data_IF_323916415991
#
_entry.id   IF_323916415991
#
_cell.length_a   1.000
_cell.length_b   1.000
_cell.length_c   1.000
_cell.angle_alpha   90.00
_cell.angle_beta   90.00
_cell.angle_gamma   90.00
#
_symmetry.space_group_name_H-M   'P 1'
#
loop_
_entity.id
_entity.type
_entity.pdbx_description
1 polymer ?
#
# COMPACT_ATOMS: atom_id res chain seq x y z
N UNK A 1 17.62 -21.40 -13.14
CA UNK A 1 18.93 -22.33 -13.38
C UNK A 1 19.54 -21.94 -14.33
N UNK A 2 19.39 -21.57 -15.50
CA UNK A 2 20.20 -20.69 -16.65
C UNK A 2 20.26 -19.15 -16.16
N UNK A 3 19.17 -18.36 -15.48
CA UNK A 3 19.53 -16.87 -15.42
C UNK A 3 20.80 -16.56 -14.53
N UNK A 4 20.70 -17.88 -12.98
CA UNK A 4 22.05 -17.25 -11.87
C UNK A 4 23.25 -17.71 -12.66
N UNK A 5 23.36 -18.53 -13.45
CA UNK A 5 24.85 -18.80 -14.27
C UNK A 5 25.20 -17.72 -14.93
N UNK A 6 24.27 -17.06 -15.70
CA UNK A 6 24.43 -15.94 -16.60
C UNK A 6 24.68 -14.68 -15.46
N UNK A 7 24.23 -14.18 -14.93
CA UNK A 7 24.81 -12.99 -13.43
C UNK A 7 25.66 -13.72 -13.01
N UNK A 8 26.44 -14.96 -12.74
CA UNK A 8 27.53 -14.86 -12.22
C UNK A 8 28.63 -14.94 -13.02
N UNK A 9 28.50 -15.24 -14.38
CA UNK A 9 29.13 -14.89 -15.20
C UNK A 9 29.45 -13.71 -15.84
N UNK A 10 28.97 -12.70 -15.53
CA UNK A 10 29.00 -10.98 -15.62
C UNK A 10 29.71 -10.71 -14.47
N UNK A 11 30.22 -11.54 -13.63
CA UNK A 11 30.88 -11.51 -12.06
C UNK A 11 29.87 -10.73 -10.95
N UNK A 12 28.59 -11.24 -10.56
CA UNK A 12 27.61 -10.69 -10.09
C UNK A 12 27.90 -12.29 -9.11
N UNK A 13 27.56 -11.54 -7.67
CA UNK A 13 27.53 -12.89 -6.33
C UNK A 13 25.75 -12.77 -5.94
N UNK A 14 25.85 -14.25 -5.83
CA UNK A 14 25.02 -14.66 -5.22
C UNK A 14 24.62 -14.69 -3.64
N UNK A 15 23.55 -14.04 -3.06
CA UNK A 15 23.49 -13.74 -1.93
C UNK A 15 22.28 -14.44 -0.89
N UNK A 16 22.44 -14.99 -0.05
CA UNK A 16 20.95 -15.47 0.86
C UNK A 16 20.69 -13.67 1.42
N UNK A 17 19.09 -13.93 0.95
CA UNK A 17 18.51 -12.52 1.22
C UNK A 17 18.42 -12.30 2.53
N UNK A 18 19.31 -13.21 3.72
CA UNK A 18 19.29 -12.59 5.31
C UNK A 18 20.75 -11.73 5.26
N UNK A 19 21.24 -12.15 4.45
CA UNK A 19 22.55 -11.38 4.39
C UNK A 19 22.81 -10.56 3.00
N UNK A 20 21.73 -9.88 2.75
CA UNK A 20 21.62 -8.61 2.05
C UNK A 20 21.59 -7.53 3.20
N UNK A 21 22.45 -6.41 3.14
CA UNK A 21 22.55 -5.23 3.94
C UNK A 21 22.45 -4.49 2.56
N UNK A 22 21.15 -3.34 3.07
CA UNK A 22 20.62 -1.59 2.44
C UNK A 22 21.30 -0.80 3.22
N UNK A 23 21.99 -0.33 2.16
CA UNK A 23 22.63 1.45 2.88
C UNK A 23 21.56 2.22 2.25
N UNK A 24 20.71 2.74 3.28
CA UNK A 24 19.50 3.49 2.88
C UNK A 24 20.52 4.74 2.63
N UNK A 25 21.45 5.31 2.82
CA UNK A 25 22.46 6.45 2.72
C UNK A 25 23.19 6.47 1.65
N UNK A 26 23.40 4.99 0.37
CA UNK A 26 23.89 5.16 -0.57
C UNK A 26 23.69 6.02 -1.65
N UNK A 27 24.44 6.17 -2.74
CA UNK A 27 24.21 7.24 -3.96
C UNK A 27 24.06 6.46 -5.32
N UNK A 28 24.45 5.29 -5.87
CA UNK A 28 23.42 4.87 -6.49
C UNK A 28 22.57 4.22 -6.59
N UNK A 29 21.78 4.03 -7.70
CA UNK A 29 20.41 3.58 -8.27
C UNK A 29 20.38 1.80 -7.64
N UNK A 30 19.30 1.85 -7.30
CA UNK A 30 18.91 -0.15 -6.77
C UNK A 30 18.20 -0.35 -7.58
N UNK A 31 18.20 -1.69 -8.41
CA UNK A 31 17.10 -2.22 -9.18
C UNK A 31 16.97 -3.55 -8.48
N UNK A 32 15.79 -3.56 -7.96
CA UNK A 32 14.96 -5.42 -7.92
C UNK A 32 14.34 -5.90 -8.64
N UNK A 33 14.53 -6.81 -9.61
CA UNK A 33 14.10 -7.92 -10.21
C UNK A 33 13.32 -8.62 -9.63
N UNK A 34 12.79 -8.97 -10.33
CA UNK A 34 11.23 -10.07 -9.84
C UNK A 34 10.56 -10.47 -10.91
N UNK A 35 10.90 -11.88 -10.89
CA UNK A 35 9.94 -12.80 -12.17
C UNK A 35 8.37 -12.52 -11.67
N UNK A 36 7.56 -11.73 -13.36
CA UNK A 36 6.34 -11.49 -12.92
C UNK A 36 5.74 -12.77 -12.47
N UNK A 37 6.09 -13.77 -12.74
CA UNK A 37 5.27 -15.73 -12.60
C UNK A 37 5.25 -15.53 -10.94
N UNK A 38 6.75 -15.34 -9.96
CA UNK A 38 6.50 -15.50 -8.61
C UNK A 38 6.19 -14.20 -7.75
N UNK A 39 5.68 -12.91 -8.12
CA UNK A 39 5.63 -11.80 -7.55
C UNK A 39 4.62 -12.28 -6.51
N UNK A 40 3.74 -13.16 -6.56
CA UNK A 40 2.32 -13.01 -5.47
C UNK A 40 3.29 -14.32 -4.48
N UNK A 41 3.60 -14.98 -5.05
CA UNK A 41 4.04 -16.11 -3.51
C UNK A 41 5.69 -15.20 -2.68
N UNK A 42 6.59 -14.49 -3.79
CA UNK A 42 7.92 -14.25 -3.11
C UNK A 42 8.16 -12.61 -2.81
N UNK A 43 7.23 -11.86 -3.13
CA UNK A 43 7.67 -10.75 -2.67
C UNK A 43 7.64 -10.15 -1.63
N UNK A 44 7.04 -10.66 -0.49
CA UNK A 44 7.14 -10.34 0.92
C UNK A 44 8.33 -11.19 1.12
N UNK A 45 9.29 -11.91 0.71
CA UNK A 45 10.30 -12.51 1.23
C UNK A 45 11.65 -11.59 0.83
N UNK A 46 11.20 -10.28 0.03
CA UNK A 46 12.20 -9.27 0.10
C UNK A 46 12.67 -8.55 1.09
N UNK A 47 13.93 -8.86 1.39
CA UNK A 47 14.29 -8.14 2.20
C UNK A 47 14.75 -6.54 2.61
N UNK A 48 13.76 -5.89 3.62
CA UNK A 48 13.62 -4.69 3.91
C UNK A 48 12.81 -4.32 2.77
N UNK A 49 11.76 -4.96 2.20
CA UNK A 49 10.83 -4.39 1.31
C UNK A 49 10.52 -3.13 1.90
N UNK A 50 9.70 -2.70 3.22
CA UNK A 50 9.49 -1.35 3.66
C UNK A 50 10.45 -0.61 3.13
N UNK A 51 11.38 -0.59 3.69
CA UNK A 51 12.38 0.41 3.40
C UNK A 51 13.22 0.39 2.44
N UNK A 52 13.28 -0.58 1.61
CA UNK A 52 13.55 -0.36 0.37
C UNK A 52 12.05 0.59 -0.93
N UNK A 53 11.36 0.51 -0.43
CA UNK A 53 10.11 1.44 -0.96
C UNK A 53 10.27 2.97 -0.25
N UNK A 54 10.36 3.15 0.75
CA UNK A 54 10.81 4.40 1.25
C UNK A 54 11.37 5.17 0.69
N UNK A 55 13.12 4.48 -0.14
CA UNK A 55 14.14 4.69 -1.20
C UNK A 55 13.45 5.43 -2.41
N UNK A 56 13.84 6.70 -2.85
CA UNK A 56 13.30 6.68 -4.46
C UNK A 56 14.45 6.17 -4.80
N UNK A 57 15.40 5.86 -4.87
CA UNK A 57 16.87 5.31 -5.16
C UNK A 57 16.55 3.88 -5.39
N UNK A 58 15.27 3.59 -5.29
CA UNK A 58 15.11 1.66 -5.15
C UNK A 58 14.08 2.00 -6.58
N UNK A 59 14.43 1.12 -7.73
CA UNK A 59 13.06 0.52 -8.48
C UNK A 59 13.34 -0.74 -8.68
N UNK A 60 11.93 -1.04 -8.17
CA UNK A 60 11.33 -2.56 -8.41
C UNK A 60 10.25 -3.17 -9.98
N UNK A 61 11.58 -3.96 -10.00
CA UNK A 61 10.74 -4.00 -11.71
C UNK A 61 10.26 -5.93 -12.13
N UNK A 62 9.59 -6.23 -12.76
CA UNK A 62 8.98 -7.20 -12.71
C UNK A 62 9.09 -7.47 -14.42
N UNK A 63 9.58 -8.72 -14.66
CA UNK A 63 9.94 -9.45 -16.23
C UNK A 63 9.85 -10.39 -15.96
N UNK A 64 9.28 -11.11 -17.36
CA UNK A 64 9.18 -12.76 -17.74
C UNK A 64 10.35 -13.01 -17.70
N UNK A 65 11.11 -12.28 -18.73
CA UNK A 65 12.57 -13.01 -19.38
C UNK A 65 13.54 -11.95 -19.01
N UNK A 66 15.22 -12.29 -18.63
CA UNK A 66 15.90 -11.23 -18.72
C UNK A 66 16.08 -10.56 -19.81
N UNK A 67 15.28 -10.41 -21.07
CA UNK A 67 15.48 -9.69 -22.10
C UNK A 67 14.62 -8.58 -21.86
N UNK A 68 13.94 -8.75 -20.89
CA UNK A 68 12.62 -7.59 -20.77
C UNK A 68 13.73 -5.97 -19.98
N UNK A 69 15.00 -6.51 -19.16
CA UNK A 69 15.82 -5.47 -18.67
C UNK A 69 16.55 -4.42 -19.57
N UNK A 70 16.99 -5.50 -20.58
CA UNK A 70 17.87 -4.87 -21.48
C UNK A 70 16.98 -3.70 -22.88
N UNK A 71 15.35 -4.81 -23.57
CA UNK A 71 14.74 -3.71 -24.04
C UNK A 71 13.58 -2.81 -23.28
N UNK A 72 14.08 -2.57 -22.28
CA UNK A 72 13.10 -1.73 -21.40
C UNK A 72 11.59 -2.25 -21.32
N UNK A 73 11.41 -3.29 -21.20
CA UNK A 73 10.10 -4.04 -21.80
C UNK A 73 9.48 -4.61 -20.45
N UNK A 74 10.51 -4.22 -19.31
CA UNK A 74 9.77 -4.72 -17.89
C UNK A 74 8.63 -4.16 -17.60
N UNK A 75 7.81 -4.78 -16.66
CA UNK A 75 6.85 -4.03 -15.49
C UNK A 75 7.50 -3.13 -14.77
N UNK A 76 6.94 -2.00 -13.96
CA UNK A 76 7.46 -1.02 -13.02
C UNK A 76 6.79 -2.25 -11.84
N UNK A 77 7.11 -2.15 -11.31
CA UNK A 77 6.37 -2.95 -9.63
C UNK A 77 6.89 -1.22 -8.37
N UNK A 78 5.68 -1.39 -7.68
CA UNK A 78 5.94 -0.41 -6.53
C UNK A 78 6.64 0.67 -6.80
N UNK A 79 5.64 1.43 -8.09
CA UNK A 79 6.13 2.40 -8.68
C UNK A 79 5.69 4.17 -8.17
N UNK A 80 5.11 4.28 -7.18
CA UNK A 80 4.11 5.76 -7.35
C UNK A 80 2.86 5.89 -6.38
N UNK A 81 2.40 6.56 -5.70
CA UNK A 81 1.34 6.32 -5.50
C UNK A 81 1.16 5.24 -4.01
N UNK A 82 -0.46 5.12 -4.22
CA UNK A 82 -0.23 4.07 -2.63
C UNK A 82 -2.55 4.09 -2.77
N UNK A 83 -2.70 3.19 -1.75
CA UNK A 83 -3.71 2.92 -1.24
C UNK A 83 -3.94 3.39 0.49
N UNK A 84 -4.96 3.84 0.58
CA UNK A 84 -4.71 3.82 1.98
C UNK A 84 -6.72 2.91 2.95
N UNK A 85 -5.95 2.31 3.63
CA UNK A 85 -7.20 1.13 4.64
C UNK A 85 -7.16 1.26 5.67
N UNK A 86 -8.66 1.53 6.33
CA UNK A 86 -8.91 1.95 7.53
C UNK A 86 -9.31 0.72 8.19
N UNK A 87 -8.77 0.50 9.50
CA UNK A 87 -9.40 -0.75 10.57
C UNK A 87 -10.47 -0.16 10.90
N UNK A 88 -11.24 -1.43 11.38
CA UNK A 88 -12.93 -0.67 11.72
C UNK A 88 -13.08 0.45 12.89
N UNK A 89 -12.54 0.28 13.42
CA UNK A 89 -12.82 1.25 15.19
C UNK A 89 -11.68 2.50 14.35
N UNK A 90 -10.75 2.80 13.70
CA UNK A 90 -10.49 4.02 13.16
C UNK A 90 -11.23 5.03 12.15
N UNK A 91 -12.00 3.81 11.27
CA UNK A 91 -13.22 4.38 10.52
C UNK A 91 -14.20 4.55 11.64
N UNK A 92 -14.77 3.97 12.04
CA UNK A 92 -16.07 4.31 13.11
C UNK A 92 -16.00 5.42 13.62
N UNK A 93 -14.64 5.62 14.62
CA UNK A 93 -14.52 6.82 14.96
C UNK A 93 -13.82 8.52 14.51
N UNK A 94 -13.86 8.15 13.40
CA UNK A 94 -13.80 8.95 12.13
C UNK A 94 -14.55 10.18 11.75
N UNK A 95 -14.88 11.46 12.90
CA UNK A 95 -15.97 12.39 12.34
C UNK A 95 -16.01 12.69 11.21
N UNK A 96 -16.87 13.90 10.72
CA UNK A 96 -16.86 13.94 9.56
C UNK A 96 -15.60 14.98 9.08
N UNK A 97 -15.23 16.32 9.69
CA UNK A 97 -14.29 17.39 9.66
C UNK A 97 -12.77 16.49 9.31
N UNK A 98 -12.79 15.29 9.95
CA UNK A 98 -11.33 14.69 10.04
C UNK A 98 -11.24 14.01 8.75
N UNK A 99 -12.42 13.39 8.22
CA UNK A 99 -13.01 12.70 6.81
C UNK A 99 -12.53 13.72 5.85
N UNK A 100 -13.02 14.90 5.88
CA UNK A 100 -12.57 15.86 4.54
C UNK A 100 -11.50 16.33 5.11
N UNK A 101 -10.84 16.22 6.02
CA UNK A 101 -9.12 16.64 6.06
C UNK A 101 -8.69 15.51 5.14
N UNK A 102 -8.71 14.21 5.53
CA UNK A 102 -8.15 13.16 4.81
C UNK A 102 -8.09 12.95 3.40
N UNK A 103 -9.58 13.00 3.28
CA UNK A 103 -9.32 13.50 1.64
C UNK A 103 -8.58 14.68 0.95
N UNK A 104 -8.74 15.87 1.80
CA UNK A 104 -7.84 16.67 0.97
C UNK A 104 -6.13 16.52 1.26
N UNK A 105 -5.81 15.17 2.28
CA UNK A 105 -4.85 15.19 1.75
C UNK A 105 -4.63 14.14 0.73
N UNK A 106 -5.23 13.14 0.78
CA UNK A 106 -5.25 12.42 -0.29
C UNK A 106 -5.46 12.67 -1.93
N UNK A 107 -6.27 14.18 -2.34
CA UNK A 107 -6.28 14.77 -3.43
C UNK A 107 -4.31 15.49 -3.43
N UNK A 108 -3.84 15.96 -2.69
CA UNK A 108 -2.57 16.45 -2.57
C UNK A 108 -1.46 15.64 -2.74
N UNK A 109 -1.15 14.23 -2.01
CA UNK A 109 -1.32 12.75 -2.41
C UNK A 109 -0.99 12.41 -4.06
N UNK A 110 -2.22 12.51 -4.53
CA UNK A 110 -2.83 12.04 -5.71
C UNK A 110 -1.76 13.07 -6.73
N UNK A 111 -1.61 14.21 -6.86
CA UNK A 111 -0.95 15.19 -7.68
C UNK A 111 0.63 14.38 -7.99
N UNK A 112 1.03 13.59 -6.92
CA UNK A 112 2.44 13.28 -6.87
C UNK A 112 2.40 11.57 -7.62
N UNK A 113 1.71 11.04 -7.60
CA UNK A 113 1.20 9.42 -8.01
C UNK A 113 -0.47 9.33 -7.63
N UNK A 114 -0.89 8.28 -8.17
CA UNK A 114 -2.31 7.41 -7.92
C UNK A 114 -2.63 6.82 -6.37
N UNK A 115 -3.38 7.65 -5.91
CA UNK A 115 -4.18 7.29 -4.40
C UNK A 115 -5.29 7.11 -4.91
N UNK A 116 -5.92 6.32 -3.95
CA UNK A 116 -6.81 5.48 -3.47
C UNK A 116 -7.12 5.55 -1.97
N UNK A 117 -8.20 5.57 -1.23
CA UNK A 117 -8.75 5.14 0.14
C UNK A 117 -10.23 4.09 -0.13
N UNK A 118 -9.03 3.16 -0.29
CA UNK A 118 -9.86 1.61 -0.29
C UNK A 118 -10.94 1.18 1.30
N UNK A 119 -11.86 1.19 1.04
CA UNK A 119 -13.16 0.95 2.10
C UNK A 119 -13.85 -0.64 1.82
N UNK A 120 -13.64 -1.42 2.77
CA UNK A 120 -14.46 -2.82 2.73
C UNK A 120 -15.59 -2.62 2.81
N UNK A 121 -16.12 -3.97 1.90
CA UNK A 121 -17.88 -3.58 1.96
C UNK A 121 -18.76 -3.85 3.15
N UNK A 122 -17.99 -4.50 3.96
CA UNK A 122 -19.10 -3.95 5.71
C UNK A 122 -18.72 -2.92 6.07
N UNK A 123 -17.80 -2.14 5.58
CA UNK A 123 -17.80 -0.94 6.70
C UNK A 123 -18.17 -0.07 5.21
N UNK A 124 -18.57 0.45 4.57
CA UNK A 124 -19.72 0.76 3.24
C UNK A 124 -20.91 0.37 3.63
N UNK A 125 -21.14 -1.08 4.60
CA UNK A 125 -22.58 -1.18 4.58
C UNK A 125 -22.96 -0.57 5.93
N UNK A 126 -22.21 -0.87 6.66
CA UNK A 126 -22.18 -0.36 8.04
C UNK A 126 -22.48 0.99 7.73
N UNK A 127 -22.22 2.22 7.49
CA UNK A 127 -22.05 3.51 7.24
C UNK A 127 -23.26 3.83 6.39
N UNK A 128 -23.86 2.66 5.65
CA UNK A 128 -25.28 2.67 5.21
C UNK A 128 -26.35 2.57 6.28
N UNK A 129 -26.14 2.11 7.01
CA UNK A 129 -27.10 1.12 7.75
C UNK A 129 -27.31 2.19 9.03
N UNK A 130 -25.94 3.33 9.72
CA UNK A 130 -26.40 4.00 10.63
C UNK A 130 -26.38 5.64 10.31
N UNK A 131 -26.91 5.78 9.24
CA UNK A 131 -27.42 6.32 8.35
C UNK A 131 -29.09 7.00 9.28
N UNK A 132 -29.62 6.04 9.87
CA UNK A 132 -30.69 6.38 10.65
C UNK A 132 -30.84 6.50 12.20
N UNK A 133 -28.91 6.50 12.85
CA UNK A 133 -28.59 7.04 13.96
C UNK A 133 -28.61 8.21 14.06
N UNK A 134 -28.21 9.20 13.33
CA UNK A 134 -27.73 10.17 13.54
C UNK A 134 -27.87 11.39 12.68
N UNK A 135 -27.75 12.83 12.55
CA UNK A 135 -27.63 13.35 11.17
C UNK A 135 -26.34 13.50 10.84
N UNK A 136 -25.18 13.38 11.99
CA UNK A 136 -24.18 13.00 11.77
C UNK A 136 -23.59 12.15 10.45
N UNK A 137 -24.05 11.20 11.25
CA UNK A 137 -23.96 9.44 10.38
C UNK A 137 -24.30 9.67 9.12
N UNK A 138 -25.37 10.81 8.73
CA UNK A 138 -26.01 10.95 7.35
C UNK A 138 -25.07 11.53 6.66
N UNK A 139 -24.17 12.80 7.15
CA UNK A 139 -23.38 13.40 6.45
C UNK A 139 -22.19 13.07 6.13
N UNK A 140 -21.43 11.93 6.92
CA UNK A 140 -20.53 10.92 6.86
C UNK A 140 -20.62 9.87 5.71
N UNK A 141 -22.31 9.57 5.19
CA UNK A 141 -22.48 8.52 4.51
C UNK A 141 -22.63 9.43 3.32
N UNK A 142 -23.16 10.79 2.98
CA UNK A 142 -22.93 11.44 1.97
C UNK A 142 -22.12 11.97 1.05
N UNK A 143 -20.97 12.41 2.35
CA UNK A 143 -19.22 12.94 2.03
C UNK A 143 -18.81 11.40 1.48
N UNK A 144 -19.37 10.32 1.86
CA UNK A 144 -18.03 9.41 1.56
C UNK A 144 -18.94 9.00 -0.37
N UNK A 145 -20.25 9.15 -0.28
CA UNK A 145 -20.74 8.73 -1.90
C UNK A 145 -20.09 9.56 -2.69
N UNK A 146 -20.36 10.98 -2.04
CA UNK A 146 -19.42 12.08 -2.99
C UNK A 146 -18.06 11.91 -3.55
N UNK A 147 -17.26 11.56 -2.15
CA UNK A 147 -15.98 10.98 -2.56
C UNK A 147 -15.98 9.60 -3.45
N UNK A 148 -16.75 8.77 -3.11
CA UNK A 148 -16.87 7.43 -4.69
C UNK A 148 -17.06 8.35 -6.11
N UNK A 149 -17.80 9.00 -6.16
CA UNK A 149 -18.26 9.36 -7.05
C UNK A 149 -17.58 9.97 -7.92
N UNK A 150 -16.43 11.08 -7.29
CA UNK A 150 -15.07 11.92 -7.44
C UNK A 150 -13.74 10.65 -7.79
N UNK A 151 -14.59 9.33 -7.24
CA UNK A 151 -12.98 8.35 -7.57
C UNK A 151 -11.89 8.18 -6.58
N UNK A 152 -12.53 9.08 -5.06
CA UNK A 152 -10.96 9.04 -4.28
C UNK A 152 -10.81 7.93 -3.57
N UNK A 153 -12.86 7.31 -2.90
CA UNK A 153 -13.03 6.25 -2.49
C UNK A 153 -13.47 5.12 -3.32
N UNK A 154 -12.32 4.13 -3.03
CA UNK A 154 -13.08 2.49 -3.53
C UNK A 154 -13.91 1.50 -2.64
N UNK A 155 -14.97 1.05 -3.10
CA UNK A 155 -15.56 0.25 -2.06
C UNK A 155 -15.04 -1.07 -2.81
N UNK A 156 -14.09 -1.83 -1.91
CA UNK A 156 -13.48 -3.42 -2.51
C UNK A 156 -14.73 -4.16 -2.25
N UNK A 157 -14.74 -5.30 -3.62
CA UNK A 157 -15.52 -6.34 -3.73
C UNK A 157 -15.47 -7.28 -2.47
N UNK A 158 -16.50 -7.64 -1.86
CA UNK A 158 -16.83 -8.65 -1.02
C UNK A 158 -16.07 -9.91 -1.08
N UNK A 159 -15.16 -10.10 0.21
CA UNK A 159 -14.51 -10.90 0.32
C UNK A 159 -14.41 -11.23 2.02
N UNK A 160 -13.25 -12.04 2.28
CA UNK A 160 -13.05 -12.91 3.34
C UNK A 160 -13.17 -11.81 4.46
N UNK A 161 -13.07 -10.43 4.80
CA UNK A 161 -13.15 -9.52 5.84
C UNK A 161 -14.52 -8.99 6.06
N UNK A 162 -15.11 -9.08 4.88
CA UNK A 162 -16.83 -9.28 5.47
C UNK A 162 -17.53 -10.10 5.82
N UNK A 163 -16.76 -11.09 6.06
CA UNK A 163 -17.59 -12.00 6.51
C UNK A 163 -18.21 -12.16 8.13
N UNK A 164 -19.34 -12.10 8.20
CA UNK A 164 -20.45 -11.54 9.67
C UNK A 164 -19.56 -12.66 10.71
N UNK A 165 -19.19 -13.76 10.39
CA UNK A 165 -19.33 -14.79 11.09
C UNK A 165 -17.89 -14.65 12.02
N UNK A 166 -16.79 -13.65 11.79
CA UNK A 166 -15.27 -13.09 12.02
C UNK A 166 -15.52 -12.24 12.98
N UNK A 167 -15.51 -12.11 14.13
CA UNK A 167 -15.09 -11.37 15.50
C UNK A 167 -13.85 -10.12 14.39
N UNK A 168 -12.71 -10.33 14.08
CA UNK A 168 -11.90 -9.19 13.64
C UNK A 168 -11.67 -9.80 12.19
N UNK A 169 -11.64 -9.14 10.99
CA UNK A 169 -10.81 -9.58 9.87
C UNK A 169 -9.32 -9.28 10.09
N UNK A 170 -9.23 -10.49 9.35
CA UNK A 170 -7.27 -10.30 9.15
C UNK A 170 -6.59 -9.21 7.57
N UNK A 171 -6.99 -8.31 8.76
CA UNK A 171 -6.12 -7.05 7.66
C UNK A 171 -4.67 -7.48 7.19
N UNK A 172 -3.99 -8.00 7.84
CA UNK A 172 -2.84 -8.35 7.08
C UNK A 172 -3.12 -8.91 5.69
N UNK A 173 -3.46 -10.24 6.08
CA UNK A 173 -3.71 -11.30 4.70
C UNK A 173 -4.83 -10.41 3.74
N UNK A 174 -5.46 -9.63 3.99
CA UNK A 174 -6.08 -8.65 3.25
C UNK A 174 -5.38 -7.64 2.23
N UNK A 175 -4.08 -6.92 3.32
CA UNK A 175 -3.32 -6.04 2.70
C UNK A 175 -2.43 -6.63 1.80
N UNK A 176 -1.91 -7.94 2.20
CA UNK A 176 -1.34 -8.32 1.10
C UNK A 176 -1.31 -9.05 0.16
N UNK A 177 -2.63 -9.61 -0.10
CA UNK A 177 -3.63 -9.37 -1.44
C UNK A 177 -3.71 -8.38 -2.09
N UNK A 178 -4.43 -6.97 -1.29
CA UNK A 178 -4.62 -5.70 -2.43
C UNK A 178 -3.17 -5.39 -2.60
N UNK A 179 -2.29 -5.27 -1.94
CA UNK A 179 -0.62 -5.08 -2.54
C UNK A 179 -0.55 -5.58 -3.66
N UNK A 180 -0.61 -7.08 -3.94
CA UNK A 180 -0.41 -8.03 -5.09
C UNK A 180 -1.35 -7.18 -6.31
N UNK A 181 -2.66 -6.89 -5.96
CA UNK A 181 -3.69 -6.70 -6.84
C UNK A 181 -3.15 -5.37 -7.43
N UNK A 182 -2.52 -4.34 -6.74
CA UNK A 182 -2.30 -2.98 -6.61
C UNK A 182 -0.82 -3.02 -6.75
N UNK A 183 -0.06 -3.98 -7.55
CA UNK A 183 1.36 -3.96 -7.34
C UNK A 183 2.08 -2.89 -7.72
N UNK A 184 1.65 -2.41 -9.00
CA UNK A 184 2.12 -0.55 -8.92
C UNK A 184 2.07 0.25 -8.60
N UNK A 185 1.12 0.41 -7.05
CA UNK A 185 0.64 0.99 -5.92
C UNK A 185 2.08 1.22 -4.92
N UNK A 186 2.94 2.20 -4.94
CA UNK A 186 4.18 1.78 -4.15
C UNK A 186 3.77 1.80 -2.64
N UNK A 187 2.72 2.50 -1.71
CA UNK A 187 2.68 2.39 -0.42
C UNK A 187 0.97 1.83 -0.13
N UNK A 188 1.00 0.42 0.45
CA UNK A 188 0.13 0.37 1.37
C UNK A 188 -0.04 0.85 2.19
N UNK A 189 -0.89 1.86 3.25
CA UNK A 189 -1.24 2.35 3.93
C UNK A 189 -2.04 2.03 4.86
N UNK A 190 -2.25 1.32 5.93
CA UNK A 190 -2.82 0.87 7.01
C UNK A 190 -3.06 1.77 8.07
N UNK A 191 -4.42 2.58 8.83
CA UNK A 191 -4.55 3.11 9.62
C UNK A 191 -5.20 2.61 10.52
N UNK A 192 -4.11 2.49 12.04
CA UNK A 192 -5.16 1.62 12.95
C UNK A 192 -3.96 2.51 14.12
N UNK A 193 -4.32 2.21 15.42
CA UNK A 193 -3.93 2.70 16.30
C UNK A 193 -3.58 1.52 17.21
N UNK A 194 -3.46 0.23 16.73
CA UNK A 194 -2.98 -0.78 17.32
C UNK A 194 -1.82 -1.30 16.04
N UNK A 195 -0.17 -0.61 15.93
CA UNK A 195 0.47 -1.51 15.12
C UNK A 195 0.70 -2.60 15.41
N UNK A 196 1.23 -3.37 13.99
CA UNK A 196 1.85 -4.72 14.17
C UNK A 196 3.05 -4.60 13.27
N UNK A 197 4.38 -5.20 13.62
CA UNK A 197 5.45 -5.30 13.08
C UNK A 197 5.74 -6.36 11.72
N UNK A 198 4.71 -7.27 12.02
CA UNK A 198 4.34 -7.77 10.84
C UNK A 198 3.88 -6.89 9.29
N UNK A 199 3.31 -5.70 9.59
CA UNK A 199 2.93 -4.90 8.34
C UNK A 199 4.41 -4.60 8.04
N UNK A 200 5.15 -4.02 8.77
CA UNK A 200 5.97 -3.37 8.13
C UNK A 200 6.94 -4.42 7.13
N UNK A 201 6.99 -5.64 7.85
CA UNK A 201 8.27 -7.24 7.83
C UNK A 201 7.11 -7.19 5.53
N UNK A 202 6.14 -6.76 5.88
CA UNK A 202 5.22 -7.14 4.26
C UNK A 202 5.24 -5.94 3.69
N UNK A 203 5.81 -4.56 3.90
CA UNK A 203 6.02 -3.86 3.02
C UNK A 203 4.87 -2.90 3.05
N UNK A 204 3.99 -2.81 4.24
CA UNK A 204 3.03 -1.83 4.65
C UNK A 204 3.42 -0.98 5.60
N UNK A 205 3.06 0.13 5.69
CA UNK A 205 2.85 1.53 6.29
C UNK A 205 2.15 1.27 7.65
N UNK A 206 2.17 1.06 8.48
CA UNK A 206 1.60 1.19 9.46
C UNK A 206 1.28 2.87 10.02
N UNK A 207 0.01 3.31 10.60
CA UNK A 207 0.20 4.44 11.35
C UNK A 207 -0.95 4.88 11.99
N UNK A 208 -1.56 5.36 12.95
CA UNK A 208 -2.69 6.35 13.46
C UNK A 208 -3.40 7.80 12.51
N UNK A 209 -4.54 8.12 12.56
CA UNK A 209 -4.62 8.86 11.39
C UNK A 209 -4.52 9.92 11.98
N UNK A 210 -3.95 10.92 13.24
CA UNK A 210 -3.18 12.27 13.74
C UNK A 210 -2.00 12.18 12.68
N UNK A 211 -1.42 11.06 13.07
CA UNK A 211 0.28 10.71 12.31
C UNK A 211 0.06 11.20 11.19
N UNK A 212 -1.07 10.36 10.12
CA UNK A 212 -0.95 10.38 8.56
C UNK A 212 -1.32 11.93 8.61
N UNK A 213 -2.19 12.54 9.79
CA UNK A 213 -2.45 13.94 9.37
C UNK A 213 -1.78 15.28 9.39
N UNK A 214 -0.36 14.84 10.11
CA UNK A 214 0.66 15.08 10.09
C UNK A 214 1.48 15.77 8.79
N UNK A 215 1.41 14.53 8.01
CA UNK A 215 2.69 14.23 6.92
C UNK A 215 2.39 15.42 6.03
N UNK A 216 1.46 16.26 5.94
CA UNK A 216 1.47 17.30 4.86
C UNK A 216 1.20 18.56 5.94
N UNK A 217 1.47 19.01 6.89
CA UNK A 217 1.47 20.07 8.08
C UNK A 217 2.60 20.48 7.53
N UNK A 218 3.49 19.16 8.06
CA UNK A 218 5.28 19.65 7.39
C UNK A 218 5.80 19.40 6.15
N UNK A 219 6.15 20.13 5.46
CA UNK A 219 6.83 20.32 3.97
C UNK A 219 8.11 19.21 3.67
N UNK A 220 8.39 18.15 4.99
CA UNK A 220 9.47 17.57 4.79
C UNK A 220 8.75 16.30 4.14
N UNK A 221 8.46 15.73 3.15
CA UNK A 221 7.84 14.67 2.78
C UNK A 221 8.85 13.36 2.21
N UNK A 222 9.48 12.81 3.29
CA UNK A 222 9.92 11.37 3.28
C UNK A 222 9.31 10.23 2.15
N UNK A 223 7.82 10.66 2.25
CA UNK A 223 7.18 9.95 1.12
C UNK A 223 7.15 10.85 -0.22
N UNK A 224 8.65 10.23 -0.42
CA UNK A 224 8.27 10.40 -2.36
C UNK A 224 9.20 9.26 -2.69
#
# INVERSE_FOLDING_TARGET
MQDQELLEAEGHTAVEPYEFEFDANGQTPLLIILRNEDIAEHVFEVPHLLELKKSSRVLFVGIDRPDDVVNLTHQELFAKGGFVVFDETALETLGLENMKKFVGIMEELDKKGKWKWFLHYRDSRKLRENTRCSLEAQRRKQFIDCCQEAGIVEVLPYHECDVISRDKPDFLRCLVRLQIQNISARFPVFITDTPDETFEKNGILTMNIYTFSRILSNDTCSVS
#
